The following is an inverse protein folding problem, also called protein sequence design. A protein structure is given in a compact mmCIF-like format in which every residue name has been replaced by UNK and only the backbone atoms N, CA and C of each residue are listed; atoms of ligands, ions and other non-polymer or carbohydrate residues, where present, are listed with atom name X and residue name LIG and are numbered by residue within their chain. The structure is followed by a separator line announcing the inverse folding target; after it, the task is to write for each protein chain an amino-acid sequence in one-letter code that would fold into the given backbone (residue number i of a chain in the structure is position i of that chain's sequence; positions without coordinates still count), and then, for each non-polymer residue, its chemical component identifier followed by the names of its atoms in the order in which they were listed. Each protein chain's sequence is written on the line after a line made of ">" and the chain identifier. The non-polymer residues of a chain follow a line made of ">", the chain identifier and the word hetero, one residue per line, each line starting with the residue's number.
data_IF_583128425705
#
_entry.id   IF_583128425705
#
_cell.length_a   1.000
_cell.length_b   1.000
_cell.length_c   1.000
_cell.angle_alpha   90.00
_cell.angle_beta   90.00
_cell.angle_gamma   90.00
#
_symmetry.space_group_name_H-M   'P 1'
#
loop_
_entity.id
_entity.type
_entity.pdbx_description
1 polymer ?
#
# COMPACT_ATOMS: atom_id res chain seq x y z
N UNK A 1 25.37 8.16 -15.18
CA UNK A 1 24.21 7.38 -14.90
C UNK A 1 23.98 6.99 -13.06
N UNK A 2 24.79 7.58 -12.09
CA UNK A 2 24.45 7.51 -10.84
C UNK A 2 23.33 8.33 -10.61
N UNK A 3 22.76 9.31 -11.60
CA UNK A 3 21.85 10.36 -11.01
C UNK A 3 20.42 10.11 -11.30
N UNK A 4 20.38 9.36 -12.39
CA UNK A 4 19.32 8.27 -12.96
C UNK A 4 18.66 7.63 -12.16
N UNK A 5 19.75 6.62 -11.44
CA UNK A 5 19.15 5.89 -10.56
C UNK A 5 18.87 6.22 -9.20
N UNK A 6 19.45 7.10 -8.59
CA UNK A 6 18.39 8.01 -7.41
C UNK A 6 17.45 8.78 -8.00
N UNK A 7 17.37 9.30 -9.02
CA UNK A 7 15.72 10.02 -9.64
C UNK A 7 14.47 8.85 -9.52
N UNK A 8 15.14 7.58 -10.18
CA UNK A 8 14.15 6.36 -10.31
C UNK A 8 14.23 5.76 -8.77
N UNK A 9 14.83 5.84 -7.49
CA UNK A 9 14.93 5.78 -6.53
C UNK A 9 13.27 6.71 -5.37
N UNK A 10 13.79 8.28 -5.80
CA UNK A 10 12.78 9.17 -5.36
C UNK A 10 11.61 8.45 -5.71
N UNK A 11 11.57 8.89 -7.13
CA UNK A 11 10.05 8.66 -7.82
C UNK A 11 9.58 7.28 -7.39
N UNK A 12 10.00 5.96 -7.31
CA UNK A 12 9.59 4.93 -6.54
C UNK A 12 8.88 4.82 -5.55
N UNK A 13 9.85 5.80 -4.19
CA UNK A 13 8.77 5.92 -3.11
C UNK A 13 8.30 6.92 -2.94
N UNK A 14 8.10 7.76 -3.90
CA UNK A 14 6.54 8.83 -3.91
C UNK A 14 5.80 8.05 -4.20
N UNK A 15 5.76 7.43 -5.32
CA UNK A 15 4.68 6.35 -6.25
C UNK A 15 4.36 5.24 -4.91
N UNK A 16 5.04 5.10 -4.08
CA UNK A 16 4.74 4.27 -2.69
C UNK A 16 3.76 4.91 -1.41
N UNK A 17 4.30 5.75 -1.40
CA UNK A 17 3.57 6.64 -0.50
C UNK A 17 2.13 7.06 -0.79
N UNK A 18 1.94 7.45 -2.71
CA UNK A 18 1.02 7.89 -3.25
C UNK A 18 0.05 7.06 -2.86
N UNK A 19 0.29 5.57 -3.31
CA UNK A 19 -0.06 4.33 -3.23
C UNK A 19 -0.93 4.43 -1.82
N UNK A 20 -0.12 4.40 -0.53
CA UNK A 20 -0.13 4.13 0.72
C UNK A 20 -1.50 4.80 0.98
N UNK A 21 -1.56 6.26 1.02
CA UNK A 21 -1.83 6.87 0.88
C UNK A 21 -3.13 7.28 0.17
N UNK A 22 -3.51 6.68 -0.91
CA UNK A 22 -4.75 6.74 -1.33
C UNK A 22 -5.42 5.54 -1.02
N UNK A 23 -5.08 4.19 -0.93
CA UNK A 23 -5.48 3.27 -0.09
C UNK A 23 -5.78 3.18 0.67
N UNK A 24 -4.83 3.71 1.85
CA UNK A 24 -5.65 4.42 3.60
C UNK A 24 -7.06 5.05 3.82
N UNK A 25 -6.80 6.14 2.63
CA UNK A 25 -7.71 7.19 2.31
C UNK A 25 -9.64 6.22 1.88
N UNK A 26 -8.85 5.77 0.93
CA UNK A 26 -10.23 4.78 0.54
C UNK A 26 -10.43 3.53 1.34
N UNK A 27 -9.72 3.35 2.00
CA UNK A 27 -10.23 2.39 3.04
C UNK A 27 -11.00 2.60 4.44
N UNK A 28 -9.93 4.34 4.72
CA UNK A 28 -11.00 5.24 5.90
C UNK A 28 -12.25 5.10 5.11
N UNK A 29 -12.71 6.03 4.04
CA UNK A 29 -13.62 6.02 3.41
C UNK A 29 -14.76 5.17 3.30
N UNK A 30 -14.42 4.05 3.23
CA UNK A 30 -14.81 3.32 2.49
C UNK A 30 -15.84 2.60 3.93
N UNK A 31 -15.22 2.46 5.02
CA UNK A 31 -16.23 2.20 6.88
C UNK A 31 -17.30 2.56 6.55
N UNK A 32 -17.40 4.06 6.73
CA UNK A 32 -18.98 4.64 7.21
C UNK A 32 -19.75 4.38 5.78
N UNK A 33 -19.36 4.25 4.79
CA UNK A 33 -20.21 3.49 3.73
C UNK A 33 -20.31 2.22 4.06
N UNK A 34 -19.80 1.50 3.84
CA UNK A 34 -20.45 0.13 4.31
C UNK A 34 -20.58 -0.11 5.34
N UNK A 35 -20.99 0.59 6.48
CA UNK A 35 -21.91 0.49 8.07
C UNK A 35 -23.07 0.84 7.46
N UNK A 36 -23.26 2.48 6.69
CA UNK A 36 -24.43 2.77 5.98
C UNK A 36 -25.51 2.15 5.22
N UNK A 37 -24.90 0.94 4.22
CA UNK A 37 -25.42 0.26 3.52
C UNK A 37 -25.43 -0.87 3.90
N UNK A 38 -25.15 -1.79 4.99
CA UNK A 38 -24.90 -3.17 5.28
C UNK A 38 -25.19 -3.76 6.84
N UNK A 39 -25.04 -2.42 7.25
CA UNK A 39 -24.96 -2.92 8.67
C UNK A 39 -23.33 -3.02 9.38
N UNK A 40 -22.88 -3.71 10.25
CA UNK A 40 -21.71 -4.45 10.74
C UNK A 40 -21.14 -5.44 9.73
N UNK A 41 -22.18 -6.05 9.04
CA UNK A 41 -21.78 -7.08 7.43
C UNK A 41 -21.03 -6.70 6.46
N UNK A 42 -21.36 -5.27 6.36
CA UNK A 42 -20.99 -4.27 5.48
C UNK A 42 -19.16 -3.94 5.34
N UNK A 43 -18.99 -4.02 6.61
CA UNK A 43 -17.44 -3.73 6.81
C UNK A 43 -16.09 -4.75 6.36
N UNK A 44 -16.52 -6.08 5.68
CA UNK A 44 -16.30 -6.86 4.91
C UNK A 44 -15.78 -6.78 3.46
N UNK A 45 -16.46 -5.90 2.87
CA UNK A 45 -16.10 -5.32 1.61
C UNK A 45 -14.56 -4.20 1.84
N UNK A 46 -14.66 -3.35 2.65
CA UNK A 46 -13.19 -3.00 3.06
C UNK A 46 -12.30 -3.73 2.96
N UNK A 47 -12.43 -4.55 4.28
CA UNK A 47 -11.24 -5.56 4.48
C UNK A 47 -10.91 -6.56 3.91
N UNK A 48 -11.48 -7.30 2.58
CA UNK A 48 -11.16 -7.36 1.42
C UNK A 48 -10.97 -6.94 0.18
N UNK A 49 -10.49 -5.30 0.45
CA UNK A 49 -10.02 -4.57 -0.22
C UNK A 49 -8.24 -4.31 0.60
N UNK A 50 -8.81 -4.20 1.67
CA UNK A 50 -7.57 -3.72 2.65
C UNK A 50 -6.27 -5.49 3.01
N UNK A 51 -7.00 -6.30 3.01
CA UNK A 51 -6.08 -7.27 3.14
C UNK A 51 -4.97 -7.63 1.43
N UNK A 52 -5.45 -7.94 0.63
CA UNK A 52 -4.41 -7.58 -0.48
C UNK A 52 -3.35 -6.13 -0.88
N UNK A 53 -4.22 -5.42 -0.25
CA UNK A 53 -3.65 -3.81 -0.11
C UNK A 53 -2.00 -4.35 0.95
N UNK A 54 -2.15 -4.91 2.06
CA UNK A 54 -1.20 -5.25 3.12
C UNK A 54 -0.24 -5.85 2.88
N UNK A 55 -0.62 -7.01 1.99
CA UNK A 55 -0.11 -8.47 1.15
C UNK A 55 0.91 -7.31 0.04
N UNK A 56 0.45 -6.42 -0.90
CA UNK A 56 1.39 -6.29 -2.01
C UNK A 56 2.24 -5.08 -1.14
N UNK A 57 1.78 -4.14 0.06
CA UNK A 57 2.59 -3.66 0.96
C UNK A 57 4.03 -4.19 1.40
N UNK A 58 3.21 -5.45 1.96
CA UNK A 58 4.65 -6.49 2.93
C UNK A 58 5.72 -6.57 1.86
N UNK A 59 4.95 -7.23 0.96
CA UNK A 59 5.34 -8.26 -0.38
C UNK A 59 6.55 -7.09 -0.49
N UNK A 60 6.44 -5.34 -1.25
CA UNK A 60 7.41 -4.77 -2.08
C UNK A 60 8.17 -4.21 -0.44
N UNK A 61 7.91 -4.33 0.77
CA UNK A 61 8.78 -4.38 1.92
C UNK A 61 9.79 -4.84 2.14
N UNK A 62 9.59 -6.33 2.05
CA UNK A 62 9.76 -7.07 2.47
C UNK A 62 10.94 -7.81 0.98
N UNK A 63 10.51 -7.30 -0.49
CA UNK A 63 12.03 -7.11 -1.71
C UNK A 63 12.33 -5.88 -1.32
N UNK A 64 12.33 -4.92 -1.19
CA UNK A 64 12.99 -3.91 -0.51
C UNK A 64 14.29 -4.21 0.71
N UNK A 65 13.89 -4.94 1.56
CA UNK A 65 14.33 -5.51 2.65
C UNK A 65 16.02 -6.26 2.03
N UNK A 66 14.83 -7.67 1.76
CA UNK A 66 15.75 -8.60 0.66
C UNK A 66 17.02 -7.75 -0.52
N UNK A 67 16.77 -6.98 -0.97
CA UNK A 67 17.59 -6.49 -1.63
C UNK A 67 18.63 -5.46 -1.34
N UNK A 68 18.38 -5.10 0.00
CA UNK A 68 19.69 -4.20 0.65
C UNK A 68 19.97 -5.34 1.76
N UNK A 69 19.87 -6.15 2.05
CA UNK A 69 20.62 -7.23 2.91
C UNK A 69 21.44 -8.12 2.57
N UNK A 70 21.49 -7.84 0.87
CA UNK A 70 22.15 -8.84 -0.42
C UNK A 70 23.84 -8.06 0.58
N UNK A 71 24.71 -8.96 0.78
CA UNK A 71 26.03 -8.30 0.63
C UNK A 71 26.67 -8.92 -0.31
N UNK A 72 27.56 -7.60 -0.78
CA UNK A 72 28.43 -7.67 -2.09
C UNK A 72 29.86 -8.51 -2.21
#
# INVERSE_FOLDING_TARGET
>A
MVGDLRYRAKRSQAVQILCVGVSGGIAVLSVPFGINLYGLRGLWIPLVLVIPMSLQCLAARLLHDLIQSRPE
#
